data_IF_434004558428
#
_entry.id   IF_434004558428
#
_cell.length_a   1.000
_cell.length_b   1.000
_cell.length_c   1.000
_cell.angle_alpha   90.00
_cell.angle_beta   90.00
_cell.angle_gamma   90.00
#
_symmetry.space_group_name_H-M   'P 1'
#
loop_
_entity.id
_entity.type
_entity.pdbx_description
1 polymer ?
#
# COMPACT_ATOMS: atom_id res chain seq x y z
N UNK A 1 -19.74 16.51 -18.58
CA UNK A 1 -18.89 16.22 -17.17
C UNK A 1 -18.94 15.04 -17.06
N UNK A 2 -17.94 14.30 -17.14
CA UNK A 2 -17.84 13.07 -16.57
C UNK A 2 -17.96 12.85 -15.15
N UNK A 3 -18.54 12.09 -14.89
CA UNK A 3 -18.68 11.81 -13.06
C UNK A 3 -16.80 11.38 -12.53
N UNK A 4 -16.75 12.13 -11.79
CA UNK A 4 -15.16 11.70 -11.57
C UNK A 4 -15.07 10.35 -10.72
N UNK A 5 -16.00 9.92 -10.05
CA UNK A 5 -16.52 8.45 -9.43
C UNK A 5 -16.73 7.50 -9.95
N UNK A 6 -16.27 6.08 -10.04
CA UNK A 6 -16.57 4.73 -10.87
C UNK A 6 -18.16 4.82 -10.77
N UNK A 7 -18.70 4.35 -11.58
CA UNK A 7 -20.18 4.07 -11.59
C UNK A 7 -20.41 2.65 -10.95
N UNK A 8 -21.58 2.85 -9.85
CA UNK A 8 -21.80 1.56 -9.44
C UNK A 8 -23.23 0.80 -9.62
N UNK A 9 -23.05 -0.35 -9.97
CA UNK A 9 -23.76 -1.30 -10.59
C UNK A 9 -24.36 -2.68 -9.25
N UNK A 10 -25.12 -3.00 -9.24
CA UNK A 10 -25.54 -4.60 -8.08
C UNK A 10 -25.87 -5.51 -9.32
N UNK A 11 -25.42 -6.42 -9.01
CA UNK A 11 -25.65 -7.53 -9.71
C UNK A 11 -26.86 -8.36 -9.36
N UNK A 12 -28.10 -8.58 -10.30
CA UNK A 12 -29.68 -9.33 -9.33
C UNK A 12 -29.23 -10.59 -9.61
N UNK A 13 -28.60 -11.49 -9.87
CA UNK A 13 -28.68 -13.02 -10.34
C UNK A 13 -28.41 -13.31 -11.91
N UNK A 14 -29.21 -12.19 -13.12
CA UNK A 14 -29.25 -11.88 -14.33
C UNK A 14 -28.24 -11.10 -15.14
N UNK A 15 -27.88 -9.82 -14.75
CA UNK A 15 -27.20 -8.81 -15.20
C UNK A 15 -26.88 -8.02 -14.03
N UNK A 16 -25.77 -7.07 -14.45
CA UNK A 16 -25.34 -5.32 -13.90
C UNK A 16 -26.30 -4.43 -13.93
N UNK A 17 -27.09 -3.83 -12.94
CA UNK A 17 -27.97 -2.82 -13.30
C UNK A 17 -27.79 -1.83 -12.27
N UNK A 18 -27.77 -0.77 -12.57
CA UNK A 18 -27.27 0.65 -11.89
C UNK A 18 -27.99 0.39 -10.35
N UNK A 19 -27.09 0.46 -9.39
CA UNK A 19 -27.22 0.54 -8.28
C UNK A 19 -28.42 1.37 -7.49
N UNK A 20 -28.90 2.48 -8.05
CA UNK A 20 -29.69 3.37 -8.00
C UNK A 20 -30.02 4.19 -9.20
N UNK A 21 -31.38 5.02 -8.76
CA UNK A 21 -31.96 5.91 -9.96
C UNK A 21 -31.06 7.09 -10.44
N UNK A 22 -29.98 7.10 -9.73
CA UNK A 22 -28.93 8.25 -9.85
C UNK A 22 -27.67 7.89 -10.86
N UNK A 23 -27.14 6.68 -10.67
CA UNK A 23 -26.73 5.89 -11.43
C UNK A 23 -27.31 5.59 -12.79
N UNK A 24 -28.16 5.21 -12.35
CA UNK A 24 -29.01 4.77 -14.01
C UNK A 24 -29.12 6.10 -14.57
N UNK A 25 -29.61 7.18 -14.46
CA UNK A 25 -29.10 8.62 -15.52
C UNK A 25 -27.95 8.53 -16.04
N UNK A 26 -26.85 8.67 -14.88
CA UNK A 26 -25.53 8.66 -15.25
C UNK A 26 -24.97 7.47 -16.43
N UNK A 27 -25.51 6.41 -16.02
CA UNK A 27 -24.98 5.15 -17.46
C UNK A 27 -26.03 5.89 -18.45
N UNK A 28 -27.34 6.10 -18.47
CA UNK A 28 -27.82 6.51 -19.97
C UNK A 28 -27.18 7.79 -20.73
N UNK A 29 -26.02 8.34 -19.85
CA UNK A 29 -25.28 9.60 -20.24
C UNK A 29 -23.98 9.01 -21.05
N UNK A 30 -23.69 7.63 -20.84
CA UNK A 30 -22.46 7.37 -20.96
C UNK A 30 -22.07 6.41 -21.72
N UNK A 31 -23.38 5.68 -22.06
CA UNK A 31 -23.62 4.13 -22.54
C UNK A 31 -24.43 4.43 -23.41
N UNK A 32 -24.68 3.67 -24.63
CA UNK A 32 -25.51 3.23 -25.57
C UNK A 32 -26.34 2.02 -25.14
N UNK A 33 -27.65 1.93 -25.75
CA UNK A 33 -28.29 0.88 -25.53
C UNK A 33 -27.85 0.25 -27.00
N UNK A 34 -27.81 -1.02 -26.68
CA UNK A 34 -27.30 -2.15 -27.64
C UNK A 34 -26.09 -2.64 -27.54
N UNK A 35 -25.13 -1.36 -27.05
CA UNK A 35 -23.33 -2.02 -27.45
C UNK A 35 -22.87 -2.27 -26.43
N UNK A 36 -21.96 -3.15 -27.24
CA UNK A 36 -20.98 -3.88 -25.94
C UNK A 36 -20.30 -3.43 -25.10
N UNK A 37 -19.93 -2.99 -23.74
CA UNK A 37 -18.91 -2.87 -22.76
C UNK A 37 -18.30 -3.75 -22.04
N UNK A 38 -16.93 -3.70 -21.96
CA UNK A 38 -15.91 -4.78 -21.45
C UNK A 38 -16.21 -3.62 -19.72
N UNK A 39 -16.72 -4.66 -18.58
CA UNK A 39 -16.45 -3.82 -17.14
C UNK A 39 -15.64 -4.78 -16.27
N UNK A 40 -14.70 -3.29 -15.40
CA UNK A 40 -13.87 -4.69 -14.63
C UNK A 40 -14.38 -4.06 -13.27
N UNK A 41 -14.17 -5.09 -11.83
CA UNK A 41 -14.63 -4.68 -10.85
C UNK A 41 -13.79 -3.81 -10.35
N UNK A 42 -14.25 -3.02 -9.56
CA UNK A 42 -13.33 -1.98 -8.91
C UNK A 42 -13.81 -2.25 -7.29
N UNK A 43 -13.54 -2.96 -6.67
CA UNK A 43 -13.67 -3.02 -5.37
C UNK A 43 -13.51 -1.90 -4.30
N UNK A 44 -14.27 -1.37 -3.94
CA UNK A 44 -14.28 0.28 -3.94
C UNK A 44 -13.87 -0.15 -2.05
N UNK A 45 -12.68 -0.18 -1.31
CA UNK A 45 -12.09 -0.10 -0.09
C UNK A 45 -13.17 0.55 0.38
N UNK A 46 -13.48 0.34 2.24
CA UNK A 46 -14.26 1.59 2.76
C UNK A 46 -13.59 2.31 3.03
N UNK A 47 -13.85 3.51 2.74
CA UNK A 47 -12.94 4.82 2.95
C UNK A 47 -12.58 4.93 4.56
N UNK A 48 -13.51 4.38 5.31
CA UNK A 48 -13.30 4.23 7.01
C UNK A 48 -12.23 3.58 7.73
N UNK A 49 -12.21 2.11 7.05
CA UNK A 49 -11.03 1.65 6.87
C UNK A 49 -9.57 1.70 6.49
N UNK A 50 -9.82 2.07 5.54
CA UNK A 50 -8.50 3.00 4.70
C UNK A 50 -7.44 4.00 5.13
N UNK A 51 -8.45 4.84 5.77
CA UNK A 51 -8.51 6.47 6.08
C UNK A 51 -8.11 6.17 7.43
N UNK A 52 -8.73 4.92 8.32
CA UNK A 52 -8.17 4.77 10.16
C UNK A 52 -6.69 4.30 10.15
N UNK A 53 -6.32 2.96 9.36
CA UNK A 53 -5.23 2.47 8.30
C UNK A 53 -4.00 3.36 8.61
N UNK A 54 -4.28 4.77 8.05
CA UNK A 54 -3.44 5.71 7.68
C UNK A 54 -3.36 6.61 8.70
N UNK A 55 -4.34 6.80 9.55
CA UNK A 55 -4.10 7.15 10.63
C UNK A 55 -3.18 6.70 12.17
N UNK A 56 -3.71 5.34 11.92
CA UNK A 56 -2.95 5.10 13.17
C UNK A 56 -0.94 4.34 12.67
N UNK A 57 -0.73 4.50 11.95
CA UNK A 57 0.07 5.42 11.19
C UNK A 57 0.73 6.00 11.49
N UNK A 58 0.27 7.43 11.12
CA UNK A 58 0.55 8.63 11.38
C UNK A 58 0.54 8.92 12.99
N UNK A 59 -0.58 8.46 13.84
CA UNK A 59 -0.38 8.24 15.51
C UNK A 59 0.83 7.22 15.84
N UNK A 60 1.31 6.46 15.08
CA UNK A 60 2.79 5.51 15.68
C UNK A 60 3.74 6.21 15.26
N UNK A 61 4.06 6.98 14.02
CA UNK A 61 4.92 8.04 13.59
C UNK A 61 4.97 9.12 14.65
N UNK A 62 4.19 9.63 14.90
CA UNK A 62 4.44 10.54 15.68
C UNK A 62 4.86 10.68 17.55
N UNK A 63 4.28 9.14 17.84
CA UNK A 63 4.82 8.95 19.10
C UNK A 63 5.94 8.23 18.95
N UNK A 64 7.40 8.16 17.78
CA UNK A 64 8.28 7.35 17.71
C UNK A 64 9.20 7.55 18.71
N UNK A 65 10.03 7.32 19.20
CA UNK A 65 10.82 7.73 20.06
C UNK A 65 12.30 8.39 19.48
N UNK A 66 13.01 9.56 19.60
CA UNK A 66 14.19 10.31 18.74
C UNK A 66 15.30 9.82 18.57
N UNK A 67 15.67 8.37 18.88
CA UNK A 67 16.13 7.98 18.62
C UNK A 67 15.82 6.63 16.89
N UNK A 68 14.78 6.84 16.65
CA UNK A 68 14.18 6.43 15.53
C UNK A 68 13.83 7.15 14.75
N UNK A 69 13.89 8.20 14.73
CA UNK A 69 12.86 9.39 14.04
C UNK A 69 14.11 9.36 12.30
N UNK A 70 14.96 9.47 12.46
CA UNK A 70 16.01 9.69 11.27
C UNK A 70 15.97 8.46 10.66
N UNK A 71 15.60 7.22 11.12
CA UNK A 71 15.80 6.33 9.98
C UNK A 71 14.31 6.05 9.51
N UNK A 72 12.86 7.21 9.96
CA UNK A 72 12.04 6.93 9.04
C UNK A 72 11.52 8.74 9.20
N UNK A 73 11.40 9.07 7.86
CA UNK A 73 11.17 10.93 8.33
C UNK A 73 10.07 11.50 8.02
N UNK A 74 9.34 10.09 7.31
CA UNK A 74 7.60 10.32 7.44
C UNK A 74 6.89 9.21 7.82
N UNK A 75 5.90 9.56 8.24
CA UNK A 75 4.67 8.39 8.42
C UNK A 75 4.77 7.17 7.21
N UNK A 76 5.31 7.94 5.90
CA UNK A 76 4.84 6.63 4.72
C UNK A 76 6.36 5.86 4.58
N UNK A 77 7.42 6.48 5.10
CA UNK A 77 9.25 5.80 5.36
C UNK A 77 8.51 4.71 6.65
N UNK A 78 7.78 5.23 7.61
CA UNK A 78 7.72 3.68 8.47
C UNK A 78 6.60 2.83 7.24
N UNK A 79 5.85 3.55 6.71
CA UNK A 79 4.82 2.32 6.31
C UNK A 79 5.34 1.58 5.20
N UNK A 80 6.06 1.98 4.01
CA UNK A 80 6.87 1.57 3.11
C UNK A 80 7.76 0.23 3.74
N UNK A 81 8.91 0.85 4.98
CA UNK A 81 9.39 0.16 5.45
C UNK A 81 9.14 -1.35 6.46
N UNK A 82 7.91 -1.36 7.00
CA UNK A 82 6.80 -1.95 8.08
C UNK A 82 6.67 -2.95 6.66
N UNK A 83 6.34 -2.36 5.62
CA UNK A 83 5.90 -3.66 4.23
C UNK A 83 6.69 -4.39 4.02
N UNK A 84 8.28 -4.16 3.86
CA UNK A 84 9.05 -4.74 3.43
C UNK A 84 9.61 -5.29 4.78
N UNK A 85 9.80 -5.22 5.66
CA UNK A 85 9.94 -5.97 7.10
C UNK A 85 9.20 -7.01 7.28
N UNK A 86 7.39 -6.56 7.14
CA UNK A 86 6.67 -7.74 6.96
C UNK A 86 6.46 -8.52 5.96
N UNK A 87 7.78 -8.62 4.84
CA UNK A 87 7.37 -9.22 3.44
C UNK A 87 6.51 -9.33 2.18
N UNK A 88 5.96 -7.88 2.76
CA UNK A 88 5.06 -7.34 0.99
C UNK A 88 6.33 -6.67 0.73
N UNK A 89 6.94 -7.20 -0.35
CA UNK A 89 8.36 -6.44 -1.04
C UNK A 89 8.28 -7.64 -2.55
N UNK A 90 8.63 -6.48 -3.05
CA UNK A 90 9.74 -7.02 -4.24
C UNK A 90 11.02 -7.19 -4.07
N UNK A 91 12.18 -7.67 -4.36
CA UNK A 91 13.45 -8.00 -4.33
C UNK A 91 14.25 -7.84 -5.57
N UNK A 92 15.21 -7.56 -5.56
CA UNK A 92 16.35 -7.37 -6.45
C UNK A 92 17.87 -7.86 -6.21
N UNK A 93 18.36 -8.55 -6.67
CA UNK A 93 19.56 -8.99 -6.29
C UNK A 93 20.42 -8.45 -7.37
N UNK A 94 21.77 -7.79 -7.05
CA UNK A 94 22.90 -7.38 -7.70
C UNK A 94 23.95 -8.19 -7.42
N UNK A 95 24.95 -8.94 -7.90
CA UNK A 95 26.30 -9.35 -7.91
C UNK A 95 27.39 -8.96 -8.19
N UNK A 96 27.95 -8.12 -7.03
CA UNK A 96 29.46 -7.59 -7.56
C UNK A 96 30.29 -8.36 -7.57
N UNK A 97 31.72 -7.83 -8.15
CA UNK A 97 32.91 -8.33 -8.06
C UNK A 97 33.72 -8.48 -6.81
N UNK A 98 33.53 -7.58 -5.80
CA UNK A 98 33.91 -7.81 -4.84
C UNK A 98 32.82 -7.06 -3.31
N UNK A 99 33.26 -7.16 -2.07
CA UNK A 99 32.10 -6.31 -1.18
C UNK A 99 32.67 -4.63 -1.31
N UNK A 100 33.50 -4.01 -1.93
CA UNK A 100 33.85 -2.63 -1.55
C UNK A 100 32.90 -2.14 -2.95
N UNK A 101 32.66 -3.07 -4.28
CA UNK A 101 31.66 -2.50 -5.36
C UNK A 101 30.60 -2.77 -5.07
N UNK A 102 30.15 -3.77 -4.17
CA UNK A 102 28.75 -3.72 -3.57
C UNK A 102 28.32 -2.37 -2.58
N UNK A 103 29.62 -1.89 -1.71
CA UNK A 103 29.14 -0.87 -0.46
C UNK A 103 29.03 0.11 -2.00
N UNK A 104 29.77 0.89 -2.70
CA UNK A 104 29.37 1.33 -3.56
C UNK A 104 28.52 1.94 -4.36
N UNK A 105 28.16 0.28 -4.89
CA UNK A 105 26.70 0.05 -5.77
C UNK A 105 25.55 0.65 -5.11
N UNK A 106 25.86 -0.19 -3.58
CA UNK A 106 25.11 0.36 -2.98
C UNK A 106 24.38 2.10 -2.41
N UNK A 107 25.65 2.73 -2.31
CA UNK A 107 25.69 4.04 -1.95
C UNK A 107 24.62 5.05 -3.07
N UNK A 108 25.08 4.19 -4.67
CA UNK A 108 24.56 4.92 -5.72
C UNK A 108 23.34 4.72 -5.98
N UNK A 109 22.48 3.21 -5.63
CA UNK A 109 21.21 3.23 -5.34
C UNK A 109 20.22 4.18 -4.47
N UNK A 110 20.31 3.84 -3.12
CA UNK A 110 19.92 4.75 -1.83
C UNK A 110 19.52 5.73 -2.59
N UNK A 111 20.08 7.04 -2.95
CA UNK A 111 19.20 8.57 -3.16
C UNK A 111 17.89 8.09 -4.57
N UNK A 112 18.07 7.41 -5.25
CA UNK A 112 16.69 7.29 -6.25
C UNK A 112 15.39 6.61 -6.04
N UNK A 113 15.37 6.17 -4.44
CA UNK A 113 13.99 6.07 -4.17
C UNK A 113 14.75 5.65 -2.23
N UNK A 114 14.12 6.68 -1.70
CA UNK A 114 13.90 6.94 -0.18
C UNK A 114 13.25 6.01 0.71
N UNK A 115 12.17 5.49 0.07
CA UNK A 115 11.73 4.47 0.74
C UNK A 115 11.83 2.37 0.37
N UNK A 116 13.06 2.03 -0.10
CA UNK A 116 13.21 1.31 -0.56
C UNK A 116 14.72 0.81 0.89
N UNK A 117 14.25 0.13 1.15
CA UNK A 117 15.74 -1.32 2.16
C UNK A 117 16.78 -1.48 1.11
N UNK A 118 18.19 -1.17 1.28
CA UNK A 118 19.04 -1.52 0.42
C UNK A 118 20.17 -2.22 1.27
N UNK A 119 20.64 -3.58 1.30
CA UNK A 119 21.10 -4.43 2.63
C UNK A 119 22.66 -5.16 1.29
N UNK A 120 23.75 -4.90 2.00
CA UNK A 120 25.08 -5.10 1.41
C UNK A 120 25.22 -6.52 2.45
N UNK A 121 25.18 -7.75 1.63
CA UNK A 121 25.94 -8.84 2.10
C UNK A 121 27.12 -9.56 1.59
N UNK A 122 28.09 -9.64 2.21
CA UNK A 122 29.31 -9.86 0.85
C UNK A 122 29.55 -9.01 -0.11
N UNK A 123 29.57 -9.56 -1.40
CA UNK A 123 29.29 -8.91 -2.61
C UNK A 123 28.22 -8.90 -3.35
N UNK A 124 26.95 -9.30 -2.51
CA UNK A 124 25.50 -9.24 -3.06
C UNK A 124 24.87 -7.92 -2.66
N UNK A 125 24.36 -7.27 -3.26
CA UNK A 125 23.25 -5.91 -3.09
C UNK A 125 21.98 -6.19 -3.48
N UNK A 126 21.10 -6.34 -2.46
CA UNK A 126 19.46 -6.67 -2.19
C UNK A 126 18.79 -4.90 -1.70
N UNK A 127 18.08 -5.49 -2.74
CA UNK A 127 17.16 -3.92 -2.61
C UNK A 127 15.43 -4.73 -2.98
N UNK A 128 14.94 -4.02 -1.53
CA UNK A 128 13.67 -4.33 -1.31
C UNK A 128 13.07 -2.96 -1.31
N UNK A 129 11.52 -2.98 -2.45
CA UNK A 129 10.49 -2.52 -2.76
C UNK A 129 9.18 -2.39 -2.33
N UNK A 130 8.86 -2.09 -1.29
CA UNK A 130 7.43 -2.63 -1.18
C UNK A 130 6.28 -2.42 -1.93
N UNK A 131 5.62 -3.50 -1.87
CA UNK A 131 4.50 -3.60 -2.58
C UNK A 131 3.26 -2.63 -2.67
N UNK A 132 2.78 -2.49 -4.24
CA UNK A 132 1.51 -1.37 -3.77
C UNK A 132 0.69 -2.15 -2.90
N UNK A 133 0.28 -0.73 -2.29
CA UNK A 133 -1.52 -1.72 -1.52
C UNK A 133 -2.74 -0.46 -2.29
N UNK A 134 -2.64 -0.41 -3.08
CA UNK A 134 -3.23 0.33 -4.18
C UNK A 134 -4.49 -1.04 -4.24
N UNK A 135 -6.03 -0.49 -4.80
CA UNK A 135 -7.13 -1.59 -5.19
C UNK A 135 -6.34 -2.43 -6.65
N UNK A 136 -5.86 -2.07 -7.49
CA UNK A 136 -5.29 -2.84 -8.91
C UNK A 136 -3.98 -3.96 -8.54
N UNK A 137 -3.92 -3.28 -7.29
CA UNK A 137 -1.88 -3.88 -7.09
C UNK A 137 -2.08 -5.45 -6.39
N UNK A 138 -3.77 -5.34 -5.17
CA UNK A 138 -3.53 -6.24 -4.24
C UNK A 138 -5.16 -6.17 -4.05
N UNK A 139 -5.28 -7.97 -3.84
CA UNK A 139 -6.71 -7.96 -3.60
C UNK A 139 -6.91 -7.50 -2.09
N UNK A 140 -8.18 -7.84 -1.67
CA UNK A 140 -8.97 -7.01 -0.37
C UNK A 140 -8.32 -8.35 1.14
N UNK A 141 -8.18 -9.34 0.80
CA UNK A 141 -7.79 -10.34 1.26
C UNK A 141 -6.77 -10.22 1.93
N UNK A 142 -5.21 -9.61 1.21
CA UNK A 142 -4.53 -9.85 0.98
C UNK A 142 -3.81 -8.07 1.42
N UNK A 143 -4.48 -7.46 1.12
CA UNK A 143 -4.32 -5.83 1.69
C UNK A 143 -4.74 -5.92 3.31
N UNK A 144 -5.43 -6.67 3.53
CA UNK A 144 -6.14 -6.63 4.96
C UNK A 144 -5.02 -7.44 5.73
N UNK A 145 -4.32 -9.07 5.60
CA UNK A 145 -3.60 -9.48 5.78
C UNK A 145 -2.31 -8.58 5.96
N UNK A 146 -1.85 -7.09 5.10
CA UNK A 146 -0.39 -6.93 4.65
C UNK A 146 -0.95 -5.67 5.87
N UNK A 147 -2.15 -4.72 6.09
CA UNK A 147 -2.23 -3.92 7.05
C UNK A 147 -2.27 -4.67 8.67
N UNK A 148 -3.01 -5.81 8.85
CA UNK A 148 -2.38 -6.42 10.03
C UNK A 148 -0.76 -6.44 10.66
N UNK A 149 -0.23 -7.01 9.59
CA UNK A 149 1.20 -7.63 9.44
C UNK A 149 2.29 -6.22 9.49
N UNK A 150 1.72 -4.67 8.81
CA UNK A 150 2.49 -3.58 9.17
C UNK A 150 2.40 -3.13 10.31
N UNK A 151 0.83 -3.08 11.18
CA UNK A 151 0.44 -2.65 12.19
C UNK A 151 1.22 -3.51 13.41
N UNK A 152 1.08 -4.61 13.05
CA UNK A 152 1.88 -5.69 14.12
C UNK A 152 3.44 -5.11 14.46
N UNK A 153 3.58 -5.45 13.00
CA UNK A 153 5.52 -4.97 13.28
C UNK A 153 5.92 -3.52 13.53
N UNK A 154 4.87 -2.45 13.07
CA UNK A 154 5.04 -1.17 14.25
C UNK A 154 5.00 -1.33 15.50
N UNK A 155 3.79 -1.95 16.17
CA UNK A 155 3.56 -2.26 17.56
C UNK A 155 4.80 -2.49 18.29
N UNK A 156 5.57 -3.68 17.45
CA UNK A 156 6.81 -4.12 18.47
C UNK A 156 8.29 -3.38 18.31
N UNK A 157 8.10 -2.73 16.91
CA UNK A 157 8.85 -1.18 17.05
C UNK A 157 8.93 -0.43 18.09
N UNK A 158 7.79 0.01 18.92
CA UNK A 158 7.78 1.12 19.29
C UNK A 158 7.51 0.32 20.74
N UNK A 159 7.22 -0.68 20.76
CA UNK A 159 6.58 -1.37 22.35
C UNK A 159 4.96 -1.42 22.47
N UNK A 160 4.27 -1.13 21.73
CA UNK A 160 3.22 -1.09 22.05
C UNK A 160 1.88 -1.69 21.18
N UNK A 161 1.27 -2.15 22.49
CA UNK A 161 -0.05 -3.41 21.52
C UNK A 161 -0.65 -2.90 20.22
N UNK A 162 -0.91 -3.40 19.53
CA UNK A 162 -1.03 -2.90 17.64
C UNK A 162 -2.66 -3.03 18.53
N UNK A 163 -3.51 -3.20 19.16
CA UNK A 163 -4.84 -2.68 19.59
C UNK A 163 -5.18 -1.79 20.23
N UNK A 164 -3.96 -0.92 20.79
CA UNK A 164 -3.72 0.00 21.55
C UNK A 164 -3.60 1.38 19.99
N UNK A 165 -2.53 1.29 19.51
CA UNK A 165 -2.47 1.57 18.23
C UNK A 165 -4.00 1.90 17.30
N UNK A 166 -4.46 0.65 16.79
CA UNK A 166 -5.97 1.02 16.38
C UNK A 166 -6.83 1.99 17.13
N UNK A 167 -7.34 2.37 18.73
CA UNK A 167 -7.88 3.29 19.58
C UNK A 167 -7.27 4.39 19.33
N UNK A 168 -6.33 4.77 19.04
CA UNK A 168 -5.57 6.06 19.48
C UNK A 168 -5.66 6.88 17.76
N UNK A 169 -6.33 6.24 17.35
CA UNK A 169 -6.88 6.74 15.33
C UNK A 169 -8.55 6.80 15.22
#
# INVERSE_FOLDING_TARGET
MDSPFPMRFEWDGEAMRPATKYWAREADKRYVVGETYTMDEIFVRSHQTHAHYFACIKAAWDSLPDALRPQYPSAEHLRKLALIHAGYCSTMQHVTKSEAEAHRLAAAIKPYDTYQLVLVEGNIVSVYHALSQDHRSMDKQRFQESKEAVLRWIGDLIGADPTELRSAA
#
